data_IF_813990378731
#
_entry.id   IF_813990378731
#
_cell.length_a   1.000
_cell.length_b   1.000
_cell.length_c   1.000
_cell.angle_alpha   90.00
_cell.angle_beta   90.00
_cell.angle_gamma   90.00
#
_symmetry.space_group_name_H-M   'P 1'
#
loop_
_entity.id
_entity.type
_entity.pdbx_description
1 polymer ?
#
# COMPACT_ATOMS: atom_id res chain seq x y z
N UNK A 1 12.24 14.70 9.14
CA UNK A 1 12.72 13.18 7.91
C UNK A 1 12.69 12.18 9.03
N UNK A 2 13.95 12.37 10.21
CA UNK A 2 14.09 11.24 11.15
C UNK A 2 13.35 10.69 12.38
N UNK A 3 12.45 11.38 12.83
CA UNK A 3 11.43 11.08 13.90
C UNK A 3 10.14 10.70 12.74
N UNK A 4 9.96 11.04 11.83
CA UNK A 4 8.93 10.77 11.38
C UNK A 4 8.59 9.60 10.64
N UNK A 5 10.19 8.88 9.86
CA UNK A 5 10.63 8.16 9.27
C UNK A 5 10.42 6.66 10.58
N UNK A 6 10.61 7.53 11.86
CA UNK A 6 10.84 6.01 13.23
C UNK A 6 9.11 6.20 13.25
N UNK A 7 8.32 7.24 13.39
CA UNK A 7 6.92 7.38 13.28
C UNK A 7 6.50 6.24 12.47
N UNK A 8 6.63 6.30 11.05
CA UNK A 8 5.81 5.18 10.18
C UNK A 8 6.39 3.67 10.08
N UNK A 9 8.17 3.33 10.83
CA UNK A 9 8.21 2.17 11.13
C UNK A 9 7.43 1.75 12.29
N UNK A 10 7.29 2.87 13.38
CA UNK A 10 6.33 2.11 14.96
C UNK A 10 5.25 1.96 13.66
N UNK A 11 4.19 2.70 13.23
CA UNK A 11 2.76 2.25 12.99
C UNK A 11 2.72 0.82 12.07
N UNK A 12 4.19 0.68 11.20
CA UNK A 12 3.94 -0.28 10.39
C UNK A 12 4.46 -1.56 11.40
N UNK A 13 4.94 -1.67 12.35
CA UNK A 13 5.10 -2.47 13.72
C UNK A 13 3.73 -2.74 14.38
N UNK A 14 3.33 -1.78 14.58
CA UNK A 14 1.58 -1.86 15.08
C UNK A 14 0.70 -2.76 14.08
N UNK A 15 0.76 -2.35 12.94
CA UNK A 15 0.15 -3.88 11.67
C UNK A 15 0.50 -4.77 12.08
N UNK A 16 1.50 -5.57 12.29
CA UNK A 16 2.34 -6.67 12.69
C UNK A 16 1.76 -7.33 13.69
N UNK A 17 1.75 -6.30 15.21
CA UNK A 17 1.27 -7.03 16.32
C UNK A 17 0.45 -7.41 16.30
N UNK A 18 -0.84 -6.88 15.71
CA UNK A 18 -1.94 -7.84 15.93
C UNK A 18 -1.84 -9.36 15.33
N UNK A 19 -1.67 -9.84 14.13
CA UNK A 19 -1.69 -10.84 14.12
C UNK A 19 -0.50 -11.76 14.57
N UNK A 20 0.21 -11.22 15.70
CA UNK A 20 1.13 -11.98 16.53
C UNK A 20 0.77 -12.61 17.38
N UNK A 21 -0.14 -11.31 18.04
CA UNK A 21 -0.88 -11.40 19.47
C UNK A 21 -2.05 -12.28 19.08
N UNK A 22 -2.81 -12.30 18.10
CA UNK A 22 -3.80 -13.71 17.63
C UNK A 22 -3.78 -14.88 17.18
N UNK A 23 -2.44 -14.69 17.06
CA UNK A 23 -1.50 -16.03 16.81
C UNK A 23 -1.19 -16.92 18.23
N UNK A 24 -0.68 -15.98 19.35
CA UNK A 24 -0.31 -16.05 20.49
C UNK A 24 -1.92 -16.57 21.26
N UNK A 25 -3.10 -16.00 21.05
CA UNK A 25 -4.12 -16.23 21.67
C UNK A 25 -4.91 -17.50 21.17
N UNK A 26 -4.35 -18.58 20.06
CA UNK A 26 -4.66 -19.50 19.22
C UNK A 26 -6.11 -19.20 18.64
N UNK A 27 -6.03 -18.14 17.83
CA UNK A 27 -7.70 -17.91 17.37
C UNK A 27 -7.26 -18.65 15.99
N UNK A 28 -8.28 -18.84 15.42
CA UNK A 28 -8.79 -20.10 14.35
C UNK A 28 -8.29 -19.31 13.08
N UNK A 29 -8.33 -20.11 12.20
CA UNK A 29 -8.10 -19.21 10.73
C UNK A 29 -9.19 -18.42 9.77
N UNK A 30 -10.24 -18.43 10.52
CA UNK A 30 -10.97 -17.07 9.72
C UNK A 30 -10.65 -15.87 10.12
N UNK A 31 -9.71 -15.59 11.45
CA UNK A 31 -9.23 -14.21 11.53
C UNK A 31 -8.53 -13.87 10.55
N UNK A 32 -7.37 -14.73 9.61
CA UNK A 32 -6.75 -14.02 8.82
C UNK A 32 -7.11 -13.67 8.03
N UNK A 33 -8.50 -13.76 7.28
CA UNK A 33 -9.16 -13.06 6.12
C UNK A 33 -9.41 -11.46 6.28
N UNK A 34 -9.60 -11.38 8.18
CA UNK A 34 -9.55 -9.91 8.86
C UNK A 34 -8.40 -9.50 8.64
N UNK A 35 -7.59 -10.23 8.92
CA UNK A 35 -6.15 -9.33 8.96
C UNK A 35 -5.75 -8.93 7.53
N UNK A 36 -6.29 -9.62 6.49
CA UNK A 36 -5.43 -9.77 5.23
C UNK A 36 -6.19 -8.26 4.24
N UNK A 37 -7.51 -8.25 4.98
CA UNK A 37 -8.03 -7.17 4.94
C UNK A 37 -7.52 -5.57 4.66
N UNK A 38 -7.13 -5.60 6.65
CA UNK A 38 -6.52 -4.53 6.80
C UNK A 38 -4.98 -4.12 6.40
N UNK A 39 -4.44 -5.16 5.75
CA UNK A 39 -3.14 -5.34 5.68
C UNK A 39 -3.05 -4.81 4.04
N UNK A 40 -4.89 -5.13 3.05
CA UNK A 40 -4.86 -5.09 1.77
C UNK A 40 -5.05 -3.09 2.08
N UNK A 41 -5.44 -3.00 2.89
CA UNK A 41 -6.02 -1.48 3.24
C UNK A 41 -5.44 -0.45 3.07
N UNK A 42 -4.47 -1.09 4.32
CA UNK A 42 -3.02 -0.12 4.59
C UNK A 42 -1.88 -0.34 3.56
N UNK A 43 -2.02 -1.14 2.44
CA UNK A 43 -1.58 -1.10 1.09
C UNK A 43 -1.74 -0.47 -0.04
N UNK A 44 -3.38 -0.16 -0.21
CA UNK A 44 -3.38 0.61 -0.94
C UNK A 44 -3.70 1.92 -0.39
N UNK A 45 -3.62 2.22 1.07
CA UNK A 45 -3.46 3.78 1.49
C UNK A 45 -2.07 4.02 1.56
N UNK A 46 -0.95 3.37 1.58
CA UNK A 46 0.05 3.86 1.20
C UNK A 46 0.82 3.25 0.19
N UNK A 47 0.38 2.47 -0.69
CA UNK A 47 1.55 2.23 -2.30
C UNK A 47 0.13 2.04 -3.28
N UNK A 48 -0.55 3.10 -3.00
CA UNK A 48 -1.66 3.45 -3.84
C UNK A 48 -1.18 2.70 -5.69
N UNK A 49 0.12 3.18 -6.05
CA UNK A 49 1.18 2.84 -7.59
C UNK A 49 1.11 1.32 -7.12
N UNK A 50 0.90 0.38 -6.45
CA UNK A 50 1.63 -1.06 -6.58
C UNK A 50 -0.26 -1.25 -7.02
N UNK A 51 -1.04 -0.66 -7.27
CA UNK A 51 -2.73 -1.18 -7.82
C UNK A 51 -2.31 -0.66 -9.18
N UNK A 52 -3.44 -1.59 -9.82
CA UNK A 52 -3.92 -0.96 -11.18
C UNK A 52 -4.53 0.38 -11.08
N UNK A 53 -4.23 1.11 -11.80
CA UNK A 53 -4.89 2.40 -11.32
C UNK A 53 -5.81 2.45 -12.55
N UNK A 54 -5.87 2.42 -13.60
CA UNK A 54 -7.44 2.61 -14.63
C UNK A 54 -8.21 0.97 -14.43
N UNK A 55 -9.29 1.14 -15.09
CA UNK A 55 -10.30 0.24 -15.27
C UNK A 55 -9.82 -0.43 -16.20
N UNK A 56 -8.92 -0.12 -16.99
CA UNK A 56 -9.23 -0.94 -17.86
C UNK A 56 -7.94 -2.41 -17.60
N UNK A 57 -6.77 -1.51 -16.82
CA UNK A 57 -5.47 -2.36 -16.59
C UNK A 57 -6.08 -3.62 -15.63
N UNK A 58 -7.36 -3.77 -15.00
CA UNK A 58 -8.06 -4.34 -13.79
C UNK A 58 -8.63 -5.53 -14.78
N UNK A 59 -8.79 -5.21 -16.21
CA UNK A 59 -9.00 -6.12 -17.02
C UNK A 59 -8.20 -7.04 -17.76
N UNK A 60 -6.95 -6.08 -17.53
CA UNK A 60 -5.90 -7.46 -17.99
C UNK A 60 -4.86 -8.20 -17.02
N UNK A 61 -4.55 -9.68 -17.74
CA UNK A 61 -4.43 -10.74 -16.68
C UNK A 61 -2.64 -10.03 -16.19
N UNK A 62 -2.60 -9.49 -16.30
CA UNK A 62 -1.09 -8.88 -15.73
C UNK A 62 -1.30 -8.16 -14.64
N UNK A 63 -2.35 -6.92 -15.16
CA UNK A 63 -3.09 -6.50 -13.43
C UNK A 63 -3.21 -7.06 -12.49
N UNK A 64 -4.44 -7.98 -13.19
CA UNK A 64 -4.75 -9.49 -11.72
C UNK A 64 -3.97 -10.11 -11.42
N UNK A 65 -2.62 -10.17 -12.37
CA UNK A 65 -1.55 -11.36 -11.46
C UNK A 65 -0.73 -10.48 -10.60
N UNK A 66 -0.76 -9.15 -10.71
CA UNK A 66 0.06 -8.21 -9.56
C UNK A 66 -0.65 -7.92 -8.36
N UNK A 67 -1.79 -7.72 -8.79
CA UNK A 67 -3.05 -7.51 -7.36
C UNK A 67 -3.02 -8.75 -7.18
N UNK A 68 -2.72 -9.72 -7.13
CA UNK A 68 -3.39 -11.63 -6.73
C UNK A 68 -1.78 -11.96 -6.28
N UNK A 69 -0.87 -11.49 -6.40
CA UNK A 69 0.59 -11.76 -5.87
C UNK A 69 0.50 -10.69 -4.48
N UNK A 70 0.10 -9.84 -4.68
CA UNK A 70 0.56 -8.36 -3.59
C UNK A 70 -0.53 -9.47 -2.13
N UNK A 71 -1.96 -9.29 -2.86
CA UNK A 71 -2.72 -10.19 -1.62
C UNK A 71 -2.03 -11.34 -1.26
N UNK A 72 -1.88 -12.46 -2.22
CA UNK A 72 -1.37 -13.39 -1.27
C UNK A 72 0.07 -13.59 -0.82
N UNK A 73 0.62 -12.67 -1.17
CA UNK A 73 1.86 -11.95 -0.04
C UNK A 73 1.63 -11.31 1.51
N UNK A 74 0.45 -10.74 1.36
CA UNK A 74 0.04 -10.37 2.57
C UNK A 74 -0.81 -11.42 3.55
N UNK A 75 -1.31 -12.02 2.92
CA UNK A 75 -1.91 -13.82 3.72
C UNK A 75 -0.68 -14.85 3.77
N UNK A 76 0.44 -14.53 2.99
CA UNK A 76 1.68 -15.37 3.33
C UNK A 76 2.37 -14.86 4.52
N UNK A 77 2.42 -13.63 4.97
CA UNK A 77 3.05 -12.88 6.05
C UNK A 77 2.50 -13.50 7.17
N UNK A 78 0.70 -13.04 7.10
CA UNK A 78 -0.21 -13.10 8.17
C UNK A 78 -0.14 -14.65 8.75
N UNK A 79 -0.04 -15.16 7.97
CA UNK A 79 -0.19 -16.81 7.98
C UNK A 79 1.49 -16.77 9.08
N UNK A 80 2.55 -16.59 8.76
CA UNK A 80 3.90 -16.57 9.50
C UNK A 80 3.47 -15.49 10.57
N UNK A 81 3.19 -14.83 10.32
CA UNK A 81 2.30 -13.84 12.05
C UNK A 81 2.37 -14.79 12.71
N UNK A 82 0.89 -14.91 12.24
CA UNK A 82 0.35 -16.46 13.29
C UNK A 82 0.90 -17.25 13.97
N UNK A 83 1.79 -18.16 13.19
CA UNK A 83 3.03 -19.31 13.40
C UNK A 83 3.58 -19.04 14.13
N UNK A 84 4.18 -17.53 14.18
CA UNK A 84 5.25 -17.24 14.50
C UNK A 84 4.26 -17.51 16.53
N UNK A 85 3.34 -16.23 16.36
CA UNK A 85 2.60 -15.98 17.41
C UNK A 85 1.92 -17.60 18.07
N UNK A 86 1.49 -18.27 17.48
CA UNK A 86 1.30 -19.67 18.22
C UNK A 86 2.28 -20.33 18.69
N UNK A 87 3.75 -20.10 18.16
CA UNK A 87 4.82 -20.82 19.02
C UNK A 87 5.04 -20.07 20.03
N UNK A 88 5.24 -18.76 20.26
CA UNK A 88 5.42 -18.15 21.13
C UNK A 88 4.18 -18.36 22.38
N UNK A 89 3.13 -18.35 22.04
CA UNK A 89 1.78 -19.00 23.35
C UNK A 89 2.22 -20.22 23.70
N UNK A 90 2.42 -21.09 22.71
CA UNK A 90 3.02 -22.22 23.15
C UNK A 90 4.07 -22.51 24.15
N UNK A 91 4.93 -22.01 23.61
CA UNK A 91 6.05 -21.84 24.57
C UNK A 91 6.35 -21.60 25.66
N UNK A 92 5.35 -20.35 25.69
CA UNK A 92 4.90 -19.68 27.19
C UNK A 92 4.26 -20.47 28.11
N UNK A 93 3.34 -21.33 27.56
CA UNK A 93 2.71 -22.16 28.58
C UNK A 93 1.49 -20.90 28.92
N UNK A 94 0.93 -19.91 27.70
CA UNK A 94 0.10 -19.16 28.55
C UNK A 94 -0.81 -18.59 27.10
N UNK A 95 -1.47 -19.23 26.94
CA UNK A 95 -2.96 -18.72 25.94
C UNK A 95 -3.78 -17.07 26.43
N UNK A 96 -3.57 -15.88 25.96
CA UNK A 96 -4.06 -15.12 26.88
C UNK A 96 -5.60 -15.07 25.86
N UNK A 97 -6.60 -15.01 26.99
CA UNK A 97 -8.07 -14.85 26.42
C UNK A 97 -8.26 -13.81 26.24
N UNK A 98 -7.87 -12.74 24.84
CA UNK A 98 -8.06 -11.30 25.04
C UNK A 98 -9.40 -11.52 23.83
N UNK A 99 -10.10 -10.44 24.03
CA UNK A 99 -11.56 -9.82 22.95
C UNK A 99 -10.46 -10.43 21.75
N UNK A 100 -11.09 -10.87 20.38
CA UNK A 100 -10.94 -11.21 19.08
C UNK A 100 -10.76 -9.68 18.33
N UNK A 101 -11.42 -8.68 19.09
CA UNK A 101 -11.70 -7.36 18.51
C UNK A 101 -10.33 -6.81 18.48
N UNK A 102 -9.68 -6.57 19.70
CA UNK A 102 -8.22 -5.90 20.31
C UNK A 102 -7.02 -5.85 19.42
N UNK A 103 -6.90 -7.32 19.07
CA UNK A 103 -5.58 -7.53 18.07
C UNK A 103 -6.14 -7.05 16.66
N UNK A 104 -7.31 -6.90 16.21
CA UNK A 104 -7.73 -6.36 15.34
C UNK A 104 -7.80 -4.79 15.38
N UNK A 105 -8.38 -4.47 16.15
CA UNK A 105 -8.17 -2.81 16.26
C UNK A 105 -6.55 -2.37 16.76
N UNK A 106 -5.76 -3.27 17.14
CA UNK A 106 -4.43 -2.44 16.61
C UNK A 106 -3.78 -2.54 15.78
N UNK A 107 -4.08 -3.76 14.66
CA UNK A 107 -3.94 -3.53 13.38
C UNK A 107 -4.71 -2.78 12.32
N UNK A 108 -5.57 -2.02 12.83
CA UNK A 108 -6.62 -0.89 11.98
C UNK A 108 -6.10 -0.08 12.97
N UNK A 109 -5.88 0.27 13.77
CA UNK A 109 -5.31 1.59 14.12
C UNK A 109 -4.03 1.76 13.30
N UNK A 110 -2.99 1.03 13.08
CA UNK A 110 -1.94 1.47 12.00
C UNK A 110 -2.29 2.21 10.48
N UNK A 111 -3.15 1.88 9.91
CA UNK A 111 -3.69 2.56 8.90
C UNK A 111 -4.08 3.86 9.13
N UNK A 112 -4.95 4.65 9.82
CA UNK A 112 -4.97 6.23 10.44
C UNK A 112 -3.69 6.92 10.88
N UNK A 113 -3.13 5.86 11.63
CA UNK A 113 -2.19 6.52 12.23
C UNK A 113 -1.04 6.56 10.87
N UNK A 114 -0.37 5.96 10.54
CA UNK A 114 0.50 6.09 9.34
C UNK A 114 0.07 6.56 8.59
N UNK A 115 -1.35 7.06 7.98
CA UNK A 115 -1.86 8.06 6.98
C UNK A 115 -1.49 9.49 7.93
N UNK A 116 -2.06 9.81 9.01
CA UNK A 116 -1.42 11.14 9.77
C UNK A 116 -0.42 11.30 9.85
N UNK A 117 0.43 10.10 9.91
CA UNK A 117 2.34 10.50 9.93
C UNK A 117 2.83 10.50 8.54
N UNK A 118 1.82 10.11 7.63
CA UNK A 118 2.44 10.27 6.23
C UNK A 118 1.48 10.49 5.24
N UNK A 119 2.10 11.85 4.58
CA UNK A 119 1.09 11.83 3.09
C UNK A 119 2.01 11.82 1.73
N UNK A 120 1.91 10.45 1.61
CA UNK A 120 1.88 10.29 0.12
C UNK A 120 2.40 11.62 -0.83
N UNK A 121 1.12 12.05 -0.84
CA UNK A 121 1.59 13.15 -2.65
C UNK A 121 2.17 13.80 -1.81
N UNK A 122 2.24 14.37 -0.74
CA UNK A 122 3.65 15.27 -0.27
C UNK A 122 4.87 15.07 -0.33
N UNK A 123 5.09 13.68 0.05
CA UNK A 123 6.52 12.92 -0.39
C UNK A 123 6.84 12.37 -1.70
N UNK A 124 5.87 12.16 -2.57
CA UNK A 124 6.57 12.13 -4.04
C UNK A 124 6.30 13.87 -4.70
N UNK A 125 5.74 14.67 -4.63
CA UNK A 125 5.87 15.88 -4.82
C UNK A 125 7.30 16.57 -4.51
N UNK A 126 8.24 16.01 -3.61
CA UNK A 126 9.25 16.51 -2.24
C UNK A 126 10.83 15.05 -2.90
N UNK A 127 10.24 14.34 -4.00
CA UNK A 127 11.28 13.46 -4.35
C UNK A 127 11.65 12.38 -3.44
N UNK A 128 10.91 12.14 -2.15
CA UNK A 128 11.58 11.20 -1.52
C UNK A 128 10.69 9.97 -1.18
N UNK A 129 11.10 8.93 -1.83
CA UNK A 129 10.54 7.76 -2.05
C UNK A 129 10.65 6.93 -1.08
N UNK A 130 9.99 5.83 -0.46
CA UNK A 130 10.49 5.15 0.44
C UNK A 130 10.98 3.99 0.18
N UNK A 131 11.46 3.33 -0.87
CA UNK A 131 12.97 2.81 -1.53
C UNK A 131 12.84 3.35 -3.21
N UNK A 132 14.68 3.41 -3.58
CA UNK A 132 14.82 3.80 -4.33
C UNK A 132 14.14 2.82 -5.94
N UNK A 133 13.88 1.61 -5.44
CA UNK A 133 12.88 0.79 -6.57
C UNK A 133 11.76 1.29 -6.71
N UNK A 134 11.13 2.39 -5.95
CA UNK A 134 9.77 2.67 -5.83
C UNK A 134 10.03 3.57 -7.05
N UNK A 135 11.06 4.23 -7.45
CA UNK A 135 11.59 5.76 -8.15
C UNK A 135 11.90 5.38 -9.58
N UNK A 136 12.67 3.80 -9.66
CA UNK A 136 12.55 3.08 -10.98
C UNK A 136 11.36 2.21 -11.59
N UNK A 137 10.16 2.30 -10.44
CA UNK A 137 9.24 1.47 -10.84
C UNK A 137 8.06 2.33 -11.16
N UNK A 138 8.24 4.26 -10.75
CA UNK A 138 7.26 5.06 -11.22
C UNK A 138 7.88 5.83 -12.29
N UNK A 139 9.32 5.67 -12.70
CA UNK A 139 9.91 6.51 -13.53
C UNK A 139 9.22 5.85 -15.44
N UNK A 140 9.20 4.64 -15.38
CA UNK A 140 8.47 4.11 -16.61
C UNK A 140 6.84 4.68 -16.86
N UNK A 141 5.96 4.94 -15.52
CA UNK A 141 4.69 5.56 -15.27
C UNK A 141 4.36 6.47 -15.51
N UNK A 142 5.52 7.36 -14.84
CA UNK A 142 5.25 9.15 -15.05
C UNK A 142 6.12 9.13 -16.16
N UNK A 143 7.06 8.60 -17.29
CA UNK A 143 7.23 8.43 -18.43
C UNK A 143 6.15 8.41 -19.33
N UNK A 144 5.26 7.32 -19.38
CA UNK A 144 4.24 7.11 -19.99
C UNK A 144 3.16 8.17 -20.11
N UNK A 145 2.80 8.73 -18.72
CA UNK A 145 1.56 9.89 -18.27
C UNK A 145 2.44 11.08 -18.97
N UNK A 146 3.82 11.79 -19.03
CA UNK A 146 3.95 12.50 -19.32
C UNK A 146 4.19 12.47 -21.04
N UNK A 147 4.61 11.39 -21.32
CA UNK A 147 4.35 11.09 -22.94
C UNK A 147 2.63 11.58 -23.29
N UNK A 148 2.21 10.59 -22.64
CA UNK A 148 0.42 10.79 -22.85
C UNK A 148 0.14 12.63 -22.91
N UNK A 149 0.91 13.00 -21.79
CA UNK A 149 0.24 14.46 -22.15
C UNK A 149 0.88 15.39 -22.94
N UNK A 150 2.32 14.94 -23.40
CA UNK A 150 2.72 15.80 -24.29
C UNK A 150 2.50 15.41 -25.79
N UNK A 151 1.83 13.83 -26.13
CA UNK A 151 1.25 13.86 -27.39
C UNK A 151 0.23 14.47 -28.26
N UNK A 152 -0.86 14.81 -27.54
CA UNK A 152 -1.77 15.73 -28.13
C UNK A 152 -0.99 17.39 -28.27
N UNK A 153 0.25 17.56 -27.81
CA UNK A 153 0.76 19.00 -28.47
C UNK A 153 1.50 19.07 -29.27
N UNK A 154 2.34 17.48 -29.07
CA UNK A 154 3.05 17.00 -30.65
C UNK A 154 2.45 16.84 -31.78
N UNK A 155 1.31 16.91 -31.74
CA UNK A 155 0.14 16.23 -32.76
C UNK A 155 0.00 17.61 -33.40
N UNK A 156 0.02 18.53 -32.86
CA UNK A 156 -0.87 19.91 -33.43
C UNK A 156 0.22 20.67 -34.33
N UNK A 157 -0.26 20.96 -35.52
CA UNK A 157 -0.05 21.57 -36.20
C UNK A 157 1.25 22.53 -36.07
N UNK A 158 2.63 23.11 -36.15
CA UNK A 158 3.08 23.67 -35.86
C UNK A 158 2.64 25.17 -35.98
N UNK A 159 1.82 26.02 -36.94
CA UNK A 159 1.39 27.20 -36.69
C UNK A 159 0.15 27.03 -36.13
N UNK A 160 -0.30 26.17 -35.29
CA UNK A 160 -1.56 26.02 -34.50
C UNK A 160 -1.69 27.38 -33.38
N UNK A 161 -2.68 28.21 -34.02
CA UNK A 161 -3.27 29.42 -33.02
C UNK A 161 -2.91 29.26 -31.39
N UNK A 162 -2.36 30.26 -30.37
CA UNK A 162 -1.79 30.25 -28.85
C UNK A 162 -3.46 29.60 -28.41
N UNK A 163 -4.19 30.29 -28.25
CA UNK A 163 -5.33 29.67 -27.63
C UNK A 163 -5.99 28.48 -28.06
N UNK A 164 -5.57 27.58 -29.21
CA UNK A 164 -5.80 25.90 -28.95
C UNK A 164 -4.75 25.37 -28.29
N UNK A 165 -3.53 25.61 -28.38
CA UNK A 165 -2.51 25.06 -27.50
C UNK A 165 -2.90 25.71 -26.29
N UNK A 166 -3.25 26.97 -25.63
CA UNK A 166 -3.21 27.19 -24.20
C UNK A 166 -4.63 25.67 -24.05
N UNK A 167 -5.72 25.95 -24.45
CA UNK A 167 -6.49 25.19 -24.05
C UNK A 167 -6.30 23.85 -23.81
N UNK A 168 -5.17 23.14 -24.82
CA UNK A 168 -4.72 21.99 -24.87
C UNK A 168 -3.88 22.12 -23.98
N UNK A 169 -3.14 22.96 -23.20
CA UNK A 169 -2.11 22.73 -21.71
C UNK A 169 -3.40 22.81 -21.20
N UNK A 170 -4.24 23.56 -20.71
CA UNK A 170 -5.31 23.57 -19.39
C UNK A 170 -5.83 22.32 -19.48
N UNK A 171 -6.04 21.18 -20.54
CA UNK A 171 -6.60 19.93 -20.54
C UNK A 171 -5.43 18.80 -20.39
N UNK A 172 -3.89 19.05 -19.87
CA UNK A 172 -3.44 18.25 -19.64
C UNK A 172 -3.18 18.20 -18.11
#
# INVERSE_FOLDING_TARGET
MRLQMQLLKGANALLYIGPLVAGMSAFGWGMVASFTAIFVAWLIVLRPEQWPATWADWRTVAGLLSALTLVLSQVALIAVLFAIGRGIGALAGFLPMINPQVPLAISFMAIPLGRMLWNAEEAADRGIFLDEEAEAASAPRVAAAAASAIVPLLNMADDAPDQTVAQAVEEV
#
